data_IF_230144376844
#
_entry.id   IF_230144376844
#
_cell.length_a   1.000
_cell.length_b   1.000
_cell.length_c   1.000
_cell.angle_alpha   90.00
_cell.angle_beta   90.00
_cell.angle_gamma   90.00
#
_symmetry.space_group_name_H-M   'P 1'
#
loop_
_entity.id
_entity.type
_entity.pdbx_description
1 polymer ?
#
# COMPACT_ATOMS: atom_id res chain seq x y z
N UNK A 1 -29.05 1.77 -18.59
CA UNK A 1 -29.96 1.38 -17.48
C UNK A 1 -28.76 0.76 -16.38
N UNK A 2 -28.90 1.05 -15.37
CA UNK A 2 -28.42 1.69 -13.71
C UNK A 2 -28.82 0.09 -13.04
N UNK A 3 -27.92 -0.79 -12.44
CA UNK A 3 -28.96 -1.83 -11.59
C UNK A 3 -28.48 -1.71 -10.45
N UNK A 4 -29.49 -1.17 -9.94
CA UNK A 4 -29.51 -1.08 -8.47
C UNK A 4 -29.31 -2.20 -7.68
N UNK A 5 -28.38 -2.47 -6.67
CA UNK A 5 -27.93 -3.30 -5.87
C UNK A 5 -28.82 -3.26 -4.87
N UNK A 6 -29.41 -4.22 -4.27
CA UNK A 6 -30.03 -4.65 -2.87
C UNK A 6 -29.41 -5.83 -2.31
N UNK A 7 -29.53 -5.32 -0.67
CA UNK A 7 -28.79 -5.77 0.63
C UNK A 7 -29.13 -7.69 0.45
N UNK A 8 -28.41 -8.25 -0.15
CA UNK A 8 -28.53 -9.72 -0.32
C UNK A 8 -27.99 -10.37 -1.47
N UNK A 9 -27.40 -9.92 -2.31
CA UNK A 9 -26.79 -10.80 -3.64
C UNK A 9 -25.23 -11.31 -3.22
N UNK A 10 -26.00 -12.75 -3.11
CA UNK A 10 -24.68 -13.97 -3.55
C UNK A 10 -23.37 -13.21 -3.92
N UNK A 11 -22.33 -13.91 -3.45
CA UNK A 11 -21.21 -12.86 -4.35
C UNK A 11 -20.74 -13.44 -5.60
N UNK A 12 -21.54 -14.81 -5.65
CA UNK A 12 -21.42 -15.49 -7.58
C UNK A 12 -21.78 -14.27 -8.60
N UNK A 13 -22.57 -12.90 -7.84
CA UNK A 13 -23.19 -11.94 -9.35
C UNK A 13 -22.13 -10.96 -9.06
N UNK A 14 -21.14 -10.10 -8.16
CA UNK A 14 -19.88 -9.02 -8.25
C UNK A 14 -19.07 -9.11 -9.36
N UNK A 15 -18.81 -7.96 -10.26
CA UNK A 15 -17.89 -7.48 -10.94
C UNK A 15 -16.50 -8.03 -9.93
N UNK A 16 -15.75 -8.84 -10.78
CA UNK A 16 -14.32 -9.26 -10.43
C UNK A 16 -14.32 -9.65 -8.63
N UNK A 17 -15.22 -10.47 -8.78
CA UNK A 17 -15.52 -11.35 -7.53
C UNK A 17 -14.05 -11.70 -7.11
N UNK A 18 -13.02 -12.48 -8.02
CA UNK A 18 -11.36 -13.01 -7.63
C UNK A 18 -10.92 -11.76 -7.00
N UNK A 19 -10.91 -10.55 -7.72
CA UNK A 19 -9.97 -9.75 -7.08
C UNK A 19 -10.88 -9.21 -5.99
N UNK A 20 -11.74 -9.29 -5.80
CA UNK A 20 -12.77 -8.59 -4.40
C UNK A 20 -12.62 -9.50 -3.29
N UNK A 21 -12.20 -11.05 -3.60
CA UNK A 21 -11.88 -11.65 -2.36
C UNK A 21 -10.31 -11.75 -1.83
N UNK A 22 -9.29 -11.44 -3.12
CA UNK A 22 -8.20 -11.16 -2.57
C UNK A 22 -7.74 -10.33 -1.77
N UNK A 23 -8.35 -8.96 -1.96
CA UNK A 23 -8.28 -7.63 -1.00
C UNK A 23 -8.94 -8.51 -0.03
N UNK A 24 -9.98 -8.37 0.21
CA UNK A 24 -10.57 -9.02 1.47
C UNK A 24 -10.18 -9.81 2.03
N UNK A 25 -8.74 -10.87 1.47
CA UNK A 25 -7.98 -11.59 2.67
C UNK A 25 -6.88 -11.28 2.73
N UNK A 26 -6.10 -10.09 2.07
CA UNK A 26 -5.25 -9.11 2.59
C UNK A 26 -5.56 -8.19 3.87
N UNK A 27 -6.63 -7.77 3.36
CA UNK A 27 -7.47 -6.73 5.21
C UNK A 27 -7.27 -7.75 6.14
N UNK A 28 -7.98 -8.98 5.97
CA UNK A 28 -7.72 -10.13 7.33
C UNK A 28 -6.59 -10.39 7.66
N UNK A 29 -5.38 -10.64 6.85
CA UNK A 29 -4.01 -11.29 7.07
C UNK A 29 -3.66 -9.65 8.06
N UNK A 30 -3.34 -9.25 7.37
CA UNK A 30 -2.66 -7.67 7.54
C UNK A 30 -3.71 -7.58 9.19
N UNK A 31 -4.42 -7.37 9.20
CA UNK A 31 -5.03 -7.39 10.82
C UNK A 31 -4.50 -8.84 11.89
N UNK A 32 -4.79 -9.55 11.31
CA UNK A 32 -3.71 -10.93 12.27
C UNK A 32 -2.34 -10.56 12.45
N UNK A 33 -1.51 -10.41 11.46
CA UNK A 33 -0.36 -9.84 11.73
C UNK A 33 0.16 -8.68 12.18
N UNK A 34 -1.43 -7.82 12.99
CA UNK A 34 -0.97 -6.13 13.56
C UNK A 34 -0.37 -5.33 12.64
N UNK A 35 -0.26 -4.98 11.38
CA UNK A 35 0.00 -4.31 10.79
C UNK A 35 -1.11 -3.44 10.47
N UNK A 36 -1.65 -3.42 11.00
CA UNK A 36 -2.98 -2.28 10.41
C UNK A 36 -3.17 -0.97 11.61
N UNK A 37 -3.64 -0.15 11.10
CA UNK A 37 -3.99 1.56 12.31
C UNK A 37 -5.39 1.60 11.99
N UNK A 38 -6.58 0.87 12.77
CA UNK A 38 -8.22 0.99 12.72
C UNK A 38 -8.35 1.43 11.88
N UNK A 39 -8.88 2.32 11.28
CA UNK A 39 -9.68 2.62 9.74
C UNK A 39 -9.12 3.34 8.98
N UNK A 40 -7.86 3.56 9.24
CA UNK A 40 -6.68 4.76 8.27
C UNK A 40 -6.38 3.85 7.27
N UNK A 41 -5.83 2.88 7.14
CA UNK A 41 -5.34 2.11 6.27
C UNK A 41 -5.97 1.67 5.13
N UNK A 42 -5.14 1.67 3.73
CA UNK A 42 -6.21 1.77 2.43
C UNK A 42 -5.53 0.30 1.17
N UNK A 43 -6.18 -0.12 1.13
CA UNK A 43 -5.73 -1.36 -0.18
C UNK A 43 -6.30 -0.93 -1.22
N UNK A 44 -5.65 -1.04 -2.28
CA UNK A 44 -6.78 -0.65 -3.74
C UNK A 44 -6.41 -1.93 -5.16
N UNK A 45 -7.22 -1.90 -6.12
CA UNK A 45 -6.38 -2.96 -7.21
C UNK A 45 -7.42 -2.72 -8.24
N UNK A 46 -6.24 -2.33 -9.02
CA UNK A 46 -6.88 -1.63 -10.51
C UNK A 46 -7.75 -3.02 -12.10
N UNK A 47 -8.16 -2.95 -11.96
CA UNK A 47 -9.39 -3.55 -12.79
C UNK A 47 -9.24 -3.54 -14.53
N UNK A 48 -8.99 -2.33 -15.03
CA UNK A 48 -8.89 -2.34 -16.21
C UNK A 48 -7.37 -2.44 -16.53
N UNK A 49 -7.38 -2.22 -17.96
CA UNK A 49 -5.71 -2.29 -18.75
C UNK A 49 -5.25 -1.16 -18.20
N UNK A 50 -5.83 0.38 -18.43
CA UNK A 50 -5.14 1.74 -18.46
C UNK A 50 -5.07 2.19 -16.73
N UNK A 51 -5.49 0.90 -15.84
CA UNK A 51 -5.41 1.46 -14.38
C UNK A 51 -6.04 2.08 -13.84
N UNK A 52 -6.73 2.96 -14.37
CA UNK A 52 -8.26 4.40 -13.64
C UNK A 52 -9.26 3.63 -13.54
N UNK A 53 -9.59 2.50 -13.45
CA UNK A 53 -10.42 1.69 -12.76
C UNK A 53 -10.38 0.74 -11.69
N UNK A 54 -10.32 0.97 -10.13
CA UNK A 54 -9.92 0.46 -8.98
C UNK A 54 -11.03 0.01 -7.89
N UNK A 55 -10.44 -1.19 -8.07
CA UNK A 55 -11.32 -1.88 -6.13
C UNK A 55 -10.52 -1.04 -4.93
N UNK A 56 -11.75 -0.23 -3.90
CA UNK A 56 -10.53 0.08 -2.60
C UNK A 56 -11.38 0.39 -1.74
N UNK A 57 -11.38 -0.22 -0.42
CA UNK A 57 -12.29 -0.58 0.81
C UNK A 57 -12.65 1.31 1.31
N UNK A 58 -13.74 0.24 1.88
CA UNK A 58 -14.20 1.69 2.60
C UNK A 58 -13.93 2.23 4.04
N UNK A 59 -14.54 3.11 4.44
CA UNK A 59 -13.93 3.33 5.80
C UNK A 59 -14.85 2.70 6.91
N UNK A 60 -13.87 1.45 6.62
CA UNK A 60 -14.14 0.20 7.99
C UNK A 60 -12.72 -0.12 8.03
N UNK A 61 -13.00 -0.84 9.28
CA UNK A 61 -11.95 -1.64 10.47
C UNK A 61 -11.54 -2.65 9.46
N UNK A 62 -10.31 -3.26 9.09
CA UNK A 62 -9.99 -4.34 8.09
C UNK A 62 -10.29 -5.73 8.58
N UNK A 63 -10.84 -5.54 9.97
CA UNK A 63 -11.47 -7.13 10.31
C UNK A 63 -12.70 -7.14 10.28
N UNK A 64 -13.16 -6.26 9.69
CA UNK A 64 -14.75 -6.32 8.92
C UNK A 64 -14.97 -6.35 7.68
N UNK A 65 -14.34 -5.80 6.92
CA UNK A 65 -14.71 -6.31 4.98
C UNK A 65 -14.08 -7.01 4.78
N UNK A 66 -15.50 -7.50 3.71
CA UNK A 66 -15.62 -8.57 3.13
C UNK A 66 -15.78 -8.23 1.85
N UNK A 67 -15.76 -9.11 0.44
CA UNK A 67 -15.49 -8.93 -0.75
C UNK A 67 -16.60 -8.35 -1.28
N UNK A 68 -17.66 -7.80 -1.16
CA UNK A 68 -18.95 -7.34 -0.86
C UNK A 68 -18.90 -5.59 -1.10
N UNK A 69 -17.84 -5.52 0.67
CA UNK A 69 -17.93 -4.24 0.49
C UNK A 69 -17.19 -3.46 -0.14
N UNK A 70 -16.02 -3.94 -1.06
CA UNK A 70 -15.12 -3.05 -1.41
C UNK A 70 -16.20 -2.00 -3.03
N UNK A 71 -15.57 -0.64 -3.11
CA UNK A 71 -16.20 0.42 -3.77
C UNK A 71 -15.06 0.18 -5.34
N UNK A 72 -15.69 0.35 -6.06
CA UNK A 72 -15.13 0.30 -7.51
C UNK A 72 -15.29 1.79 -8.10
N UNK A 73 -14.17 2.36 -8.60
CA UNK A 73 -13.74 3.59 -8.38
C UNK A 73 -13.46 3.67 -9.89
N UNK A 74 -13.40 5.08 -10.70
CA UNK A 74 -12.50 5.16 -12.14
C UNK A 74 -11.90 6.59 -11.30
N UNK A 75 -10.36 6.94 -11.43
CA UNK A 75 -9.64 7.71 -11.38
C UNK A 75 -9.53 9.12 -11.79
N UNK A 76 -9.99 8.85 -13.19
CA UNK A 76 -10.66 10.28 -13.70
C UNK A 76 -12.12 10.83 -13.43
N UNK A 77 -12.96 10.60 -12.59
CA UNK A 77 -13.90 10.67 -12.18
C UNK A 77 -14.03 11.03 -10.42
N UNK A 78 -13.71 11.74 -10.13
CA UNK A 78 -13.88 11.99 -8.63
C UNK A 78 -15.50 11.82 -8.17
N UNK A 79 -15.45 10.94 -6.65
CA UNK A 79 -16.74 10.81 -5.87
C UNK A 79 -17.31 11.93 -5.69
N UNK A 80 -18.33 11.66 -5.28
CA UNK A 80 -18.91 12.90 -4.58
C UNK A 80 -18.98 12.80 -3.07
N UNK A 81 -18.03 13.57 -2.26
CA UNK A 81 -17.48 13.33 -1.05
C UNK A 81 -18.80 13.27 0.13
N UNK A 82 -19.68 14.05 -0.77
CA UNK A 82 -21.03 14.31 0.21
C UNK A 82 -22.23 13.35 0.23
N UNK A 83 -21.63 12.10 -0.07
CA UNK A 83 -22.18 10.58 -0.39
C UNK A 83 -21.59 10.00 0.90
N UNK A 84 -22.24 9.06 1.89
CA UNK A 84 -21.75 8.70 2.83
C UNK A 84 -21.38 7.39 2.92
N UNK A 85 -21.37 7.01 1.28
CA UNK A 85 -20.72 5.91 0.92
C UNK A 85 -19.45 6.18 0.14
N UNK A 86 -19.03 7.49 -0.25
CA UNK A 86 -18.09 7.91 -0.88
C UNK A 86 -16.66 7.22 -0.19
N UNK A 87 -15.66 7.13 -0.94
CA UNK A 87 -14.49 6.97 -0.14
C UNK A 87 -13.89 7.29 0.74
N UNK A 88 -12.93 7.36 1.61
CA UNK A 88 -11.96 8.26 2.21
C UNK A 88 -11.38 9.67 1.03
N UNK A 89 -11.27 11.02 1.71
CA UNK A 89 -10.81 11.42 0.46
C UNK A 89 -9.64 11.49 0.69
N UNK A 90 -8.56 10.85 1.67
CA UNK A 90 -7.14 10.88 2.18
C UNK A 90 -6.62 9.58 0.78
N UNK A 91 -7.49 9.01 0.69
CA UNK A 91 -7.66 7.27 0.40
C UNK A 91 -7.80 8.00 -1.63
N UNK A 92 -8.61 8.96 -1.66
CA UNK A 92 -8.58 9.12 -3.37
C UNK A 92 -7.87 10.26 -3.25
N UNK A 93 -7.15 10.46 -2.86
CA UNK A 93 -5.72 11.87 -3.23
C UNK A 93 -4.62 10.95 -3.29
N UNK A 94 -4.63 9.92 -2.23
CA UNK A 94 -3.29 8.94 -2.82
C UNK A 94 -3.19 7.95 -4.01
N UNK A 95 -4.36 7.38 -3.93
CA UNK A 95 -4.59 6.11 -4.40
C UNK A 95 -4.97 6.62 -6.25
N UNK A 96 -5.64 7.30 -6.17
CA UNK A 96 -6.23 8.07 -7.28
C UNK A 96 -5.36 8.49 -8.26
N UNK A 97 -4.17 9.05 -7.70
CA UNK A 97 -3.47 10.21 -8.22
C UNK A 97 -2.44 9.13 -8.97
N UNK A 98 -2.10 7.74 -8.34
CA UNK A 98 -0.57 6.75 -8.93
C UNK A 98 -1.70 6.31 -9.61
N UNK A 99 -2.85 5.47 -9.49
CA UNK A 99 -3.85 4.93 -10.31
C UNK A 99 -3.97 5.42 -11.81
N UNK A 100 -3.85 7.26 -11.83
CA UNK A 100 -3.95 7.47 -13.10
C UNK A 100 -2.68 7.77 -13.38
N UNK A 101 -1.19 7.87 -12.82
CA UNK A 101 -0.01 8.31 -13.49
C UNK A 101 0.93 7.11 -13.65
N UNK A 102 0.34 5.97 -12.45
CA UNK A 102 1.73 5.20 -12.78
C UNK A 102 0.58 3.59 -13.29
N UNK A 103 0.76 3.31 -14.75
CA UNK A 103 -0.45 2.11 -14.85
C UNK A 103 0.78 1.02 -14.33
N UNK A 104 1.64 0.79 -14.21
CA UNK A 104 2.52 -0.14 -13.46
C UNK A 104 2.06 -0.34 -12.17
N UNK A 105 1.34 0.23 -11.71
CA UNK A 105 1.01 0.02 -10.01
C UNK A 105 -0.69 -0.35 -9.63
N UNK A 106 -0.42 -1.92 -10.27
CA UNK A 106 -1.76 -2.62 -10.30
C UNK A 106 -2.49 -2.55 -9.09
N UNK A 107 -1.84 -2.81 -8.08
CA UNK A 107 -2.44 -2.87 -6.69
C UNK A 107 -1.00 -1.95 -5.74
N UNK A 108 -2.05 -1.28 -4.90
CA UNK A 108 -1.21 -0.52 -3.88
C UNK A 108 -1.82 -1.06 -2.60
N UNK A 109 -0.78 -1.25 -1.58
CA UNK A 109 -1.43 -1.24 -0.23
C UNK A 109 -0.68 -0.27 0.74
N UNK A 110 -0.94 0.61 1.42
CA UNK A 110 -1.04 1.37 2.22
C UNK A 110 -1.20 1.34 3.83
N UNK A 111 -0.41 1.10 4.32
CA UNK A 111 -0.46 0.98 6.02
C UNK A 111 0.80 1.77 6.90
N UNK A 112 0.01 1.85 8.21
CA UNK A 112 1.08 2.21 8.96
C UNK A 112 1.56 1.09 10.27
N UNK A 113 2.26 0.21 9.59
CA UNK A 113 3.06 -0.57 10.55
C UNK A 113 4.06 -0.38 11.39
N UNK A 114 3.87 -0.76 12.21
CA UNK A 114 5.10 -0.17 13.71
C UNK A 114 6.51 0.16 13.16
N UNK A 115 6.98 -0.90 12.61
CA UNK A 115 8.38 -0.85 12.34
C UNK A 115 8.59 -0.23 11.12
N UNK A 116 8.11 -0.40 10.00
CA UNK A 116 8.62 0.60 9.01
C UNK A 116 8.34 2.47 9.00
N UNK A 117 7.10 2.62 9.99
CA UNK A 117 6.62 3.87 10.59
C UNK A 117 7.43 4.77 11.18
N UNK A 118 8.55 3.58 12.57
CA UNK A 118 9.49 3.52 13.17
C UNK A 118 10.61 4.38 11.81
N UNK A 119 11.40 3.10 11.23
CA UNK A 119 11.96 3.54 10.26
C UNK A 119 11.79 5.36 9.36
N UNK A 120 10.41 5.44 8.83
CA UNK A 120 9.97 6.21 8.23
C UNK A 120 10.36 7.47 9.13
N UNK A 121 10.42 7.46 10.75
CA UNK A 121 10.57 8.83 11.56
C UNK A 121 11.79 8.97 11.91
N UNK A 122 12.96 8.18 11.13
CA UNK A 122 14.52 8.52 11.25
C UNK A 122 14.55 9.72 10.11
N UNK A 123 15.64 10.35 10.96
CA UNK A 123 16.38 11.57 9.83
C UNK A 123 17.01 10.70 8.83
N UNK A 124 17.52 9.50 9.12
CA UNK A 124 17.77 8.21 7.62
C UNK A 124 17.38 7.13 7.70
N UNK A 125 16.53 7.31 7.07
CA UNK A 125 15.27 6.24 6.70
C UNK A 125 15.97 5.41 5.43
N UNK A 126 17.00 5.34 5.03
CA UNK A 126 17.44 4.27 4.47
C UNK A 126 17.77 2.71 5.21
N UNK A 127 17.68 1.84 4.90
CA UNK A 127 17.64 0.32 5.26
C UNK A 127 19.38 -0.24 4.93
N UNK A 128 20.40 -0.26 5.64
CA UNK A 128 21.12 -1.60 5.18
C UNK A 128 21.39 -2.50 4.60
N UNK A 129 21.66 -3.47 4.12
CA UNK A 129 21.52 -4.74 3.56
C UNK A 129 22.26 -5.54 4.96
N UNK A 130 21.76 -6.19 5.92
CA UNK A 130 22.15 -6.99 7.09
C UNK A 130 22.02 -7.87 7.35
N UNK A 131 20.76 -8.69 6.26
CA UNK A 131 20.59 -10.01 6.51
C UNK A 131 19.75 -10.22 4.88
N UNK A 132 19.25 -11.49 5.37
CA UNK A 132 18.34 -11.57 3.88
C UNK A 132 17.21 -10.82 3.05
N UNK A 133 16.61 -10.27 4.72
CA UNK A 133 14.97 -9.56 4.09
C UNK A 133 15.42 -8.20 3.79
N UNK A 134 16.45 -7.75 4.45
CA UNK A 134 16.99 -6.33 4.32
C UNK A 134 17.61 -5.61 2.66
N UNK A 135 18.14 -7.10 2.43
CA UNK A 135 18.96 -7.19 1.12
C UNK A 135 17.55 -7.44 -0.21
N UNK A 136 16.70 -7.93 -0.03
CA UNK A 136 15.47 -7.87 -0.89
C UNK A 136 15.29 -6.49 -1.55
N UNK A 137 15.12 -5.75 -0.25
CA UNK A 137 15.20 -4.23 -0.95
C UNK A 137 16.41 -3.03 -1.27
N UNK A 138 17.08 -3.45 -1.21
CA UNK A 138 18.53 -2.84 -1.15
C UNK A 138 18.00 -2.45 -2.90
N UNK A 139 18.61 -0.61 -3.17
CA UNK A 139 18.26 0.20 -4.17
C UNK A 139 16.79 -0.32 -4.92
N UNK A 140 16.01 -0.69 -4.22
CA UNK A 140 14.13 -0.96 -4.54
C UNK A 140 13.17 -0.30 -3.84
N UNK A 141 13.56 0.61 -3.24
CA UNK A 141 12.99 1.95 -2.40
C UNK A 141 12.61 2.96 -2.72
N UNK A 142 11.93 4.03 -2.37
CA UNK A 142 12.02 5.31 -2.65
C UNK A 142 11.72 5.97 -1.29
N UNK A 143 12.50 7.18 -0.90
CA UNK A 143 11.89 7.82 0.24
C UNK A 143 11.59 8.55 -0.13
N UNK A 144 9.82 8.85 0.73
CA UNK A 144 9.52 10.03 0.59
C UNK A 144 9.42 10.93 1.63
N UNK A 145 9.67 12.80 2.21
CA UNK A 145 10.12 12.99 2.93
C UNK A 145 9.44 14.36 2.47
N UNK A 146 8.31 14.32 2.27
CA UNK A 146 7.52 15.43 2.48
C UNK A 146 6.03 15.19 2.81
N UNK A 147 5.95 14.95 4.33
CA UNK A 147 4.73 14.58 4.77
C UNK A 147 4.11 16.19 5.29
N UNK A 148 3.01 16.48 4.20
CA UNK A 148 1.82 17.52 4.57
C UNK A 148 0.95 17.27 5.34
N UNK A 149 1.03 16.44 6.41
CA UNK A 149 0.05 15.95 7.41
C UNK A 149 -1.33 15.36 6.58
N UNK A 150 -2.69 15.68 5.82
CA UNK A 150 -3.42 15.36 5.43
C UNK A 150 -2.86 14.95 3.59
N UNK A 151 -3.08 13.75 3.15
CA UNK A 151 -2.90 13.33 2.07
C UNK A 151 -3.82 13.75 0.88
N UNK A 152 -3.92 14.94 0.30
CA UNK A 152 -4.21 15.71 -0.53
C UNK A 152 -3.70 15.25 -2.10
N UNK A 153 -4.10 15.64 -3.30
CA UNK A 153 -3.71 15.27 -4.76
C UNK A 153 -2.63 15.83 -4.64
N UNK A 154 -2.02 17.11 -4.53
CA UNK A 154 -0.13 17.56 -4.57
C UNK A 154 0.40 15.80 -3.53
N UNK A 155 -0.03 15.62 -2.82
CA UNK A 155 0.82 14.07 -2.01
C UNK A 155 0.82 13.08 -3.09
N UNK A 156 -0.24 12.89 -3.58
CA UNK A 156 -0.62 12.30 -4.22
C UNK A 156 0.18 11.62 -5.62
N UNK A 157 -0.32 12.95 -6.51
CA UNK A 157 1.26 13.50 -7.56
C UNK A 157 2.85 13.56 -7.09
N UNK A 158 3.70 13.62 -6.34
CA UNK A 158 4.02 13.98 -5.78
C UNK A 158 4.84 12.27 -5.87
N UNK A 159 4.32 11.61 -4.57
CA UNK A 159 4.37 10.15 -4.84
C UNK A 159 4.15 9.03 -5.80
N UNK A 160 3.00 9.62 -7.22
CA UNK A 160 3.18 9.00 -8.15
C UNK A 160 4.77 9.23 -9.24
N UNK A 161 5.02 10.73 -8.79
CA UNK A 161 6.32 10.46 -9.66
C UNK A 161 7.81 9.78 -9.08
N UNK A 162 7.28 9.87 -7.64
CA UNK A 162 8.61 8.96 -6.86
C UNK A 162 8.54 7.60 -7.68
N UNK A 163 7.44 6.90 -8.07
CA UNK A 163 7.16 5.79 -8.83
C UNK A 163 7.25 5.63 -9.55
N UNK A 164 8.10 6.43 -10.78
CA UNK A 164 7.73 6.29 -12.16
C UNK A 164 8.52 5.26 -12.90
N UNK A 165 9.81 5.12 -11.84
CA UNK A 165 10.25 4.20 -12.07
C UNK A 165 9.75 2.18 -11.82
N UNK A 166 9.64 1.35 -12.81
CA UNK A 166 8.83 0.69 -12.69
C UNK A 166 9.28 -0.79 -11.55
N UNK A 167 10.50 -0.53 -11.45
CA UNK A 167 11.32 -1.58 -10.32
C UNK A 167 11.25 -1.27 -8.53
N UNK A 168 10.64 0.32 -8.90
CA UNK A 168 10.60 0.84 -7.67
C UNK A 168 9.22 0.37 -7.43
N UNK A 169 9.26 -0.31 -6.21
CA UNK A 169 8.05 -1.29 -5.87
C UNK A 169 7.41 -0.90 -4.11
N UNK A 170 8.35 -0.08 -3.72
CA UNK A 170 8.42 0.32 -2.18
C UNK A 170 8.32 1.89 -2.10
N UNK A 171 7.60 2.61 -1.27
CA UNK A 171 7.68 3.77 -0.92
C UNK A 171 7.78 3.69 0.76
N UNK A 172 8.76 4.51 1.35
CA UNK A 172 8.44 4.60 2.50
C UNK A 172 8.57 6.13 2.83
N UNK A 173 7.29 6.44 3.96
CA UNK A 173 6.78 7.44 3.78
C UNK A 173 7.02 8.10 4.93
N UNK A 174 7.87 9.17 5.08
CA UNK A 174 8.37 10.13 6.30
C UNK A 174 7.36 10.22 6.90
N UNK A 175 7.76 10.13 8.01
CA UNK A 175 6.63 10.35 9.43
C UNK A 175 5.28 9.54 8.82
N UNK A 176 4.84 8.60 8.24
CA UNK A 176 3.63 8.52 7.74
C UNK A 176 3.29 6.71 8.31
N UNK A 177 4.12 6.12 7.28
CA UNK A 177 3.97 4.80 7.16
C UNK A 177 4.88 4.02 5.58
N UNK A 178 4.47 2.92 5.01
CA UNK A 178 4.80 2.56 4.05
C UNK A 178 3.80 2.53 3.00
N UNK A 179 3.65 2.50 1.19
CA UNK A 179 2.96 2.44 0.18
C UNK A 179 3.79 1.23 -0.26
N UNK A 180 2.94 0.26 -0.64
CA UNK A 180 3.76 -0.76 -1.49
C UNK A 180 2.88 -0.96 -2.88
N UNK A 181 3.60 -1.04 -4.10
CA UNK A 181 3.11 -1.16 -5.57
C UNK A 181 3.42 -2.73 -6.05
N UNK A 182 2.52 -3.18 -6.60
CA UNK A 182 2.46 -4.44 -7.19
C UNK A 182 1.64 -4.90 -8.18
N UNK A 183 1.71 -6.26 -8.80
CA UNK A 183 0.82 -5.93 -9.88
C UNK A 183 -0.21 -6.93 -9.81
N UNK A 184 -0.62 -7.84 -8.49
CA UNK A 184 -1.61 -8.46 -7.61
C UNK A 184 -1.39 -8.50 -6.69
N UNK A 185 -2.15 -8.77 -5.78
CA UNK A 185 -2.34 -8.62 -4.42
C UNK A 185 -1.70 -9.45 -3.74
N UNK A 186 -1.21 -10.67 -3.94
CA UNK A 186 -0.33 -11.51 -3.21
C UNK A 186 1.01 -11.33 -3.60
N UNK A 187 1.75 -10.88 -4.57
CA UNK A 187 2.75 -10.12 -4.58
C UNK A 187 2.88 -8.96 -4.16
N UNK A 188 2.07 -8.24 -3.32
CA UNK A 188 2.09 -6.56 -2.94
C UNK A 188 1.90 -6.94 -1.45
N UNK A 189 1.25 -8.00 -1.27
CA UNK A 189 1.04 -8.28 0.49
C UNK A 189 2.28 -9.05 0.54
N UNK A 190 3.08 -9.92 0.21
CA UNK A 190 3.85 -10.73 0.38
C UNK A 190 5.19 -10.01 0.45
N UNK A 191 5.40 -9.12 -0.16
CA UNK A 191 6.31 -7.20 -0.27
C UNK A 191 6.14 -6.87 0.92
N UNK A 192 4.45 -6.40 1.35
CA UNK A 192 4.32 -5.47 2.58
C UNK A 192 5.14 -6.82 3.95
N UNK A 193 4.86 -7.93 3.65
CA UNK A 193 5.44 -8.67 4.86
C UNK A 193 6.98 -8.87 4.68
N UNK A 194 7.17 -8.99 3.70
CA UNK A 194 8.93 -8.74 4.05
C UNK A 194 9.35 -7.63 4.21
N UNK A 195 8.80 -6.47 4.05
CA UNK A 195 9.32 -5.27 3.83
C UNK A 195 9.09 -4.66 5.84
N UNK A 196 8.18 -5.30 6.15
CA UNK A 196 7.75 -4.67 7.83
C UNK A 196 9.02 -5.71 8.83
N UNK A 197 9.37 -6.92 8.09
CA UNK A 197 10.06 -7.82 8.48
C UNK A 197 11.68 -7.36 8.71
N UNK A 198 11.77 -6.69 7.26
CA UNK A 198 12.77 -6.25 7.32
C UNK A 198 13.29 -4.98 8.27
N UNK A 199 12.08 -3.92 8.11
CA UNK A 199 12.09 -3.27 9.22
C UNK A 199 12.52 -3.55 10.92
N UNK A 200 11.49 -4.54 10.80
CA UNK A 200 11.69 -4.74 11.99
C UNK A 200 13.14 -5.73 12.65
N UNK A 201 13.75 -6.03 11.66
CA UNK A 201 15.30 -6.82 12.13
C UNK A 201 16.28 -5.57 11.74
N UNK A 202 16.12 -4.66 11.27
CA UNK A 202 17.06 -3.56 11.09
C UNK A 202 16.62 -2.83 11.95
N UNK A 203 15.68 -2.63 12.52
CA UNK A 203 15.23 -1.37 13.93
C UNK A 203 15.87 -2.27 15.12
N UNK A 204 15.47 -3.76 15.06
CA UNK A 204 16.09 -4.32 16.32
C UNK A 204 18.01 -4.06 16.61
N UNK A 205 18.19 -4.39 15.51
CA UNK A 205 19.74 -4.43 15.54
C UNK A 205 20.32 -3.30 15.75
N UNK A 206 19.72 -2.00 15.00
CA UNK A 206 20.17 -0.63 15.79
C UNK A 206 19.89 -0.32 17.19
N UNK A 207 19.16 -0.64 17.70
CA UNK A 207 18.50 -0.78 19.44
C UNK A 207 20.25 -1.22 20.08
N UNK A 208 21.09 -2.38 19.61
CA UNK A 208 22.23 -3.08 19.90
C UNK A 208 22.92 -2.14 20.32
N UNK A 209 22.72 -0.96 19.50
CA UNK A 209 24.19 0.02 19.59
C UNK A 209 25.51 -0.84 19.36
N UNK A 210 25.77 -2.04 18.76
CA UNK A 210 26.42 -2.50 17.89
C UNK A 210 27.06 -1.94 16.62
N UNK A 211 28.36 -2.41 15.99
CA UNK A 211 28.37 -2.18 14.78
C UNK A 211 27.54 -3.31 13.79
N UNK A 212 26.83 -2.57 12.88
CA UNK A 212 26.17 -3.61 11.95
C UNK A 212 27.23 -4.23 10.90
N UNK A 213 26.97 -5.48 10.76
CA UNK A 213 27.48 -6.18 9.74
C UNK A 213 26.81 -6.49 8.15
N UNK A 214 27.32 -5.52 7.31
CA UNK A 214 26.55 -5.34 6.09
C UNK A 214 26.97 -5.89 5.10
N UNK A 215 26.27 -6.51 4.21
CA UNK A 215 26.43 -6.99 2.73
C UNK A 215 27.53 -6.44 1.79
N UNK A 216 27.99 -6.27 1.36
CA UNK A 216 28.12 -5.53 0.15
C UNK A 216 27.31 -5.58 -0.87
N UNK A 217 27.17 -4.67 -1.49
CA UNK A 217 26.32 -3.91 -2.52
C UNK A 217 26.88 -4.90 -3.75
N UNK A 218 27.50 -5.77 -4.15
CA UNK A 218 27.44 -6.96 -5.08
C UNK A 218 26.41 -7.90 -4.21
N UNK A 219 26.66 -8.46 -2.92
CA UNK A 219 25.77 -9.44 -2.74
C UNK A 219 24.33 -9.33 -2.52
N UNK A 220 24.16 -7.97 -2.11
CA UNK A 220 22.77 -7.57 -1.75
C UNK A 220 22.30 -7.43 -3.27
N UNK A 221 22.91 -6.81 -4.48
CA UNK A 221 21.82 -6.94 -5.89
C UNK A 221 21.23 -8.06 -5.82
N UNK A 222 22.40 -9.47 -5.72
CA UNK A 222 21.96 -10.72 -6.01
C UNK A 222 20.88 -11.21 -5.45
N UNK A 223 19.61 -10.37 -5.10
CA UNK A 223 18.99 -10.79 -3.79
C UNK A 223 17.62 -10.80 -4.45
#
# INVERSE_FOLDING_TARGET
>A
MMSEQFPGDSIANLNYENERIDLACAFRWTVRMGMHEAIANHFSLAVNADGTCFLINPKKHFSRIKASDLLLLDSNDPPDFKDPDAPDMTAWGLHGSIHRNCPHARCLIHVHPIYSTVLGSLADSNILPIDQNTALFFQRYVIDDGYGGMAFEKEGERCASLLNDPEIKVMIMGNHGVLIIGENVADTFNRLYYFERAAETYIKALWTGKKLRVLSDEIAEKT
#
